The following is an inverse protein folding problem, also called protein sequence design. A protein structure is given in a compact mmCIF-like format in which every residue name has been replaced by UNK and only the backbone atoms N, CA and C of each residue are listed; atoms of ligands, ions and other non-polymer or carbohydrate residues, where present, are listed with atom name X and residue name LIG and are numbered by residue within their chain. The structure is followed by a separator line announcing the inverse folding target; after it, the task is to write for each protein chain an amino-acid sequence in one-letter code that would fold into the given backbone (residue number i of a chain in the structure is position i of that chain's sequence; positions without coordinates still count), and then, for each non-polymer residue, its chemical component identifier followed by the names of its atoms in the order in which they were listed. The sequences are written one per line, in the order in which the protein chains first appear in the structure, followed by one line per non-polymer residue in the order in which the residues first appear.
data_IF_071356933110
#
_entry.id   IF_071356933110
#
_cell.length_a   1.000
_cell.length_b   1.000
_cell.length_c   1.000
_cell.angle_alpha   90.00
_cell.angle_beta   90.00
_cell.angle_gamma   90.00
#
_symmetry.space_group_name_H-M   'P 1'
#
loop_
_entity.id
_entity.type
_entity.pdbx_description
1 polymer ?
#
# COMPACT_ATOMS: atom_id res chain seq x y z
N UNK A 1 -0.27 -15.92 -16.40
CA UNK A 1 -0.50 -15.23 -15.74
C UNK A 1 0.46 -13.76 -16.03
N UNK A 2 1.32 -14.08 -16.44
CA UNK A 2 2.23 -12.63 -16.58
C UNK A 2 1.31 -11.11 -17.65
N UNK A 3 1.24 -12.22 -18.53
CA UNK A 3 0.15 -11.48 -19.69
C UNK A 3 -1.24 -10.64 -19.55
N UNK A 4 -1.67 -11.63 -18.78
CA UNK A 4 -2.98 -11.50 -18.67
C UNK A 4 -2.95 -10.07 -17.69
N UNK A 5 -1.75 -10.28 -16.57
CA UNK A 5 -1.34 -9.26 -15.56
C UNK A 5 -1.10 -7.61 -16.39
N UNK A 6 0.00 -7.97 -17.08
CA UNK A 6 0.74 -6.67 -17.73
C UNK A 6 -0.18 -6.15 -18.49
N UNK A 7 -1.58 -6.61 -19.30
CA UNK A 7 -2.70 -5.86 -20.05
C UNK A 7 -3.65 -5.39 -18.83
N UNK A 8 -3.28 -5.77 -17.63
CA UNK A 8 -4.34 -4.91 -16.55
C UNK A 8 -4.49 -3.48 -16.16
N UNK A 9 -5.54 -2.38 -16.73
CA UNK A 9 -4.83 -1.33 -16.32
C UNK A 9 -4.21 -1.07 -14.85
N UNK A 10 -3.45 -0.20 -14.61
CA UNK A 10 -2.51 0.14 -13.90
C UNK A 10 -3.56 0.31 -11.84
N UNK A 11 -4.55 0.66 -11.77
CA UNK A 11 -5.65 1.10 -11.01
C UNK A 11 -5.89 -0.54 -10.60
N UNK A 12 -6.11 -1.51 -11.55
CA UNK A 12 -6.81 -2.66 -11.41
C UNK A 12 -5.54 -3.51 -10.60
N UNK A 13 -4.45 -3.32 -11.03
CA UNK A 13 -2.88 -4.40 -10.71
C UNK A 13 -2.40 -3.66 -9.11
N UNK A 14 -3.00 -2.26 -8.84
CA UNK A 14 -2.45 -1.76 -7.21
C UNK A 14 -3.69 -2.56 -6.51
N UNK A 15 -4.46 -2.31 -7.02
CA UNK A 15 -6.01 -2.59 -6.05
C UNK A 15 -6.18 -4.10 -6.37
N UNK A 16 -5.56 -5.03 -7.19
CA UNK A 16 -5.37 -6.38 -6.81
C UNK A 16 -4.44 -6.78 -5.89
N UNK A 17 -3.43 -6.01 -5.61
CA UNK A 17 -2.13 -6.41 -4.71
C UNK A 17 -2.63 -5.95 -3.62
N UNK A 18 -3.36 -4.67 -3.27
CA UNK A 18 -3.94 -4.38 -1.88
C UNK A 18 -5.14 -5.35 -1.32
N UNK A 19 -5.76 -5.74 -2.12
CA UNK A 19 -6.67 -6.82 -2.01
C UNK A 19 -5.96 -8.23 -1.36
N UNK A 20 -5.22 -8.24 -1.84
CA UNK A 20 -4.30 -9.91 -1.78
C UNK A 20 -3.84 -9.21 -0.49
N UNK A 21 -3.30 -8.53 -0.11
CA UNK A 21 -2.38 -8.41 1.29
C UNK A 21 -3.24 -8.07 2.17
N UNK A 22 -4.54 -7.74 2.02
CA UNK A 22 -5.96 -7.56 3.05
C UNK A 22 -6.43 -8.92 3.27
N UNK A 23 -5.94 -9.83 1.92
CA UNK A 23 -7.05 -10.71 2.46
C UNK A 23 -5.88 -11.52 2.92
N UNK A 24 -4.78 -11.81 2.74
CA UNK A 24 -3.51 -12.58 3.80
C UNK A 24 -3.48 -11.62 5.27
N UNK A 25 -4.04 -10.77 6.03
CA UNK A 25 -4.51 -10.05 6.61
C UNK A 25 -5.20 -10.81 7.52
N UNK A 26 -6.25 -10.93 6.91
CA UNK A 26 -7.92 -11.22 6.86
C UNK A 26 -7.64 -12.99 7.79
N UNK A 27 -6.76 -13.66 7.16
CA UNK A 27 -6.64 -15.12 7.20
C UNK A 27 -5.55 -14.80 8.45
N UNK A 28 -4.75 -14.43 8.52
CA UNK A 28 -3.97 -14.38 9.66
C UNK A 28 -4.07 -13.46 11.05
N UNK A 29 -5.37 -12.90 10.89
CA UNK A 29 -6.12 -12.49 11.80
C UNK A 29 -7.70 -13.56 12.12
N UNK A 30 -7.89 -13.68 11.31
CA UNK A 30 -8.68 -15.04 11.60
C UNK A 30 -8.12 -16.39 12.20
N UNK A 31 -6.93 -16.88 11.86
CA UNK A 31 -6.18 -17.92 12.28
C UNK A 31 -5.99 -17.53 13.76
N UNK A 32 -5.34 -16.65 14.35
CA UNK A 32 -5.28 -15.78 15.46
C UNK A 32 -6.18 -15.59 16.15
N UNK A 33 -7.63 -15.15 15.89
CA UNK A 33 -8.69 -15.54 16.60
C UNK A 33 -9.22 -16.36 16.77
N UNK A 34 -9.07 -17.85 16.01
CA UNK A 34 -9.76 -19.26 16.12
C UNK A 34 -8.92 -19.44 17.30
N UNK A 35 -7.51 -19.11 17.37
CA UNK A 35 -6.45 -19.60 18.37
C UNK A 35 -6.77 -19.14 19.87
N UNK A 36 -7.22 -18.60 19.69
CA UNK A 36 -7.39 -17.31 21.24
C UNK A 36 -8.97 -18.24 21.59
N UNK A 37 -9.58 -18.32 20.52
CA UNK A 37 -11.34 -18.73 21.41
C UNK A 37 -10.75 -20.37 21.39
N UNK A 38 -9.96 -21.14 21.00
CA UNK A 38 -9.78 -22.53 21.81
C UNK A 38 -9.09 -22.35 22.69
N UNK A 39 -8.20 -21.29 23.38
CA UNK A 39 -7.77 -20.91 24.26
C UNK A 39 -8.50 -20.82 25.73
N UNK A 40 -9.56 -19.77 25.42
CA UNK A 40 -10.82 -19.51 26.24
C UNK A 40 -11.44 -20.23 26.85
N UNK A 41 -11.69 -21.21 25.78
CA UNK A 41 -12.66 -22.41 26.25
C UNK A 41 -12.12 -23.35 27.23
N UNK A 42 -10.73 -23.03 27.53
CA UNK A 42 -10.11 -24.22 28.59
C UNK A 42 -9.90 -23.34 29.68
N UNK A 43 -9.93 -22.32 29.70
CA UNK A 43 -9.57 -20.91 30.67
C UNK A 43 -11.14 -20.83 31.21
N UNK A 44 -12.08 -20.60 30.75
CA UNK A 44 -13.54 -20.61 31.13
C UNK A 44 -13.87 -22.11 32.16
N UNK A 45 -13.54 -22.95 31.36
CA UNK A 45 -13.42 -24.41 32.06
C UNK A 45 -12.65 -24.60 33.35
N UNK A 46 -11.39 -24.04 33.24
CA UNK A 46 -10.39 -24.37 34.95
C UNK A 46 -10.70 -23.00 35.71
N UNK A 47 -11.39 -22.14 35.23
CA UNK A 47 -10.96 -21.18 36.35
C UNK A 47 -12.75 -20.25 37.20
N UNK A 48 -13.64 -20.64 35.79
CA UNK A 48 -14.99 -19.92 36.07
C UNK A 48 -16.26 -21.28 36.72
N UNK A 49 -15.78 -22.41 36.45
CA UNK A 49 -16.09 -24.06 36.34
C UNK A 49 -15.21 -24.79 37.88
N UNK A 50 -14.06 -25.11 36.98
CA UNK A 50 -13.53 -26.02 38.42
C UNK A 50 -12.90 -25.52 39.69
N UNK A 51 -12.56 -24.59 39.57
CA UNK A 51 -12.08 -23.73 41.07
C UNK A 51 -12.63 -23.39 41.19
N UNK A 52 -14.02 -22.97 41.33
CA UNK A 52 -15.52 -22.24 42.10
C UNK A 52 -15.95 -23.68 43.04
N UNK A 53 -15.88 -24.56 41.98
CA UNK A 53 -16.44 -26.24 42.21
C UNK A 53 -15.59 -26.73 43.64
N UNK A 54 -14.74 -26.57 43.64
CA UNK A 54 -13.50 -26.92 44.29
C UNK A 54 -13.62 -26.12 45.83
N UNK A 55 -13.64 -25.15 45.31
CA UNK A 55 -13.96 -24.56 46.34
C UNK A 55 -14.56 -24.72 47.40
N UNK A 56 -16.16 -24.80 46.45
CA UNK A 56 -17.48 -25.21 46.95
C UNK A 56 -17.78 -26.35 47.88
N UNK A 57 -16.97 -27.45 46.82
CA UNK A 57 -16.56 -28.84 47.60
C UNK A 57 -15.84 -28.81 49.22
N UNK A 58 -14.43 -27.49 48.73
CA UNK A 58 -13.89 -27.80 50.02
C UNK A 58 -14.60 -27.06 51.59
N UNK A 59 -15.38 -26.05 50.92
CA UNK A 59 -16.29 -25.23 52.00
C UNK A 59 -17.41 -26.16 52.78
N UNK A 60 -18.10 -27.28 52.03
CA UNK A 60 -18.71 -28.06 52.54
C UNK A 60 -18.22 -29.26 53.42
N UNK A 61 -17.05 -29.65 53.24
CA UNK A 61 -15.76 -30.61 53.76
C UNK A 61 -15.47 -30.04 54.70
N UNK A 62 -14.98 -28.84 55.04
CA UNK A 62 -14.74 -28.46 56.18
C UNK A 62 -15.57 -28.14 56.91
N UNK A 63 -16.82 -27.57 56.28
CA UNK A 63 -17.98 -27.00 57.57
C UNK A 63 -18.67 -28.86 58.02
N UNK A 64 -18.80 -29.77 57.25
CA UNK A 64 -19.29 -31.26 57.72
C UNK A 64 -18.19 -31.82 58.77
N UNK A 65 -16.76 -31.23 58.86
CA UNK A 65 -15.44 -31.75 59.84
C UNK A 65 -15.94 -31.26 60.96
N UNK A 66 -16.23 -29.72 60.87
CA UNK A 66 -16.42 -28.83 61.64
C UNK A 66 -17.87 -29.08 62.71
N UNK A 67 -19.03 -29.70 62.23
CA UNK A 67 -20.14 -30.20 62.63
C UNK A 67 -19.44 -31.57 63.64
N UNK A 68 -19.14 -32.32 62.97
CA UNK A 68 -18.55 -33.79 63.76
C UNK A 68 -17.65 -33.31 64.75
N UNK A 69 -16.89 -32.25 64.70
CA UNK A 69 -16.34 -32.08 65.66
C UNK A 69 -16.90 -31.36 67.03
N UNK A 70 -17.92 -30.52 66.79
CA UNK A 70 -18.69 -30.08 67.47
C UNK A 70 -19.34 -30.99 68.66
N UNK A 71 -20.03 -31.95 67.47
CA UNK A 71 -20.92 -33.27 68.37
C UNK A 71 -20.14 -34.24 69.39
N UNK A 72 -18.86 -34.59 68.98
CA UNK A 72 -17.54 -35.47 69.39
C UNK A 72 -17.24 -34.44 71.01
N UNK A 73 -17.17 -33.19 70.68
CA UNK A 73 -17.21 -32.22 71.86
C UNK A 73 -18.21 -32.82 73.07
N UNK A 74 -19.45 -32.49 72.32
CA UNK A 74 -20.20 -32.22 73.57
C UNK A 74 -20.23 -33.64 73.85
N UNK A 75 -19.96 -34.79 73.14
CA UNK A 75 -19.80 -36.12 73.89
C UNK A 75 -19.28 -36.19 75.28
N UNK A 76 -17.91 -35.34 75.63
CA UNK A 76 -17.02 -35.15 76.17
C UNK A 76 -17.72 -35.10 77.96
N UNK A 77 -17.77 -36.09 78.66
CA UNK A 77 -18.77 -36.28 80.15
C UNK A 77 -18.18 -34.24 80.59
N UNK A 78 -16.97 -34.14 80.88
CA UNK A 78 -16.15 -32.67 81.16
C UNK A 78 -17.12 -31.38 81.12
N UNK A 79 -17.78 -31.35 79.72
CA UNK A 79 -17.98 -30.20 79.07
C UNK A 79 -19.12 -29.69 79.80
N UNK A 80 -19.43 -28.60 80.08
CA UNK A 80 -20.34 -28.04 81.18
C UNK A 80 -21.88 -27.77 79.83
N UNK A 81 -22.91 -27.57 80.66
CA UNK A 81 -24.37 -27.42 79.76
C UNK A 81 -24.02 -25.91 79.38
N UNK A 82 -23.26 -25.00 79.52
CA UNK A 82 -23.59 -23.89 78.97
C UNK A 82 -22.74 -24.08 77.65
N UNK A 83 -21.32 -24.46 77.89
CA UNK A 83 -20.39 -24.89 76.70
C UNK A 83 -21.36 -25.58 75.83
N UNK A 84 -21.86 -26.83 75.89
CA UNK A 84 -22.65 -27.46 75.01
C UNK A 84 -23.83 -26.72 74.38
N UNK A 85 -24.79 -26.25 75.49
CA UNK A 85 -25.65 -24.80 74.76
C UNK A 85 -25.49 -24.08 73.53
N UNK A 86 -23.41 -23.41 73.73
CA UNK A 86 -23.17 -22.59 73.14
C UNK A 86 -22.77 -23.25 71.71
N UNK A 87 -22.38 -25.06 72.13
CA UNK A 87 -22.05 -25.36 70.82
C UNK A 87 -23.33 -26.03 69.98
N UNK A 88 -24.31 -26.22 70.57
CA UNK A 88 -25.27 -26.32 69.77
C UNK A 88 -25.87 -25.30 69.05
N UNK A 89 -25.67 -23.96 69.57
CA UNK A 89 -25.94 -22.77 68.86
C UNK A 89 -25.53 -22.21 67.88
N UNK A 90 -24.03 -23.13 67.91
CA UNK A 90 -22.84 -22.63 66.89
C UNK A 90 -23.51 -23.55 65.75
N UNK A 91 -23.77 -24.61 65.35
CA UNK A 91 -24.23 -25.76 64.77
C UNK A 91 -24.83 -24.99 63.35
N UNK A 92 -25.74 -24.11 64.05
CA UNK A 92 -26.82 -23.27 62.53
C UNK A 92 -25.39 -22.92 61.62
N UNK A 93 -24.48 -21.76 62.26
CA UNK A 93 -23.59 -21.34 62.40
C UNK A 93 -22.43 -21.98 60.69
N UNK A 94 -22.25 -23.19 61.26
CA UNK A 94 -21.30 -24.54 60.88
C UNK A 94 -22.55 -24.89 59.32
N UNK A 95 -23.46 -24.55 59.47
CA UNK A 95 -24.69 -26.05 58.39
C UNK A 95 -24.98 -24.33 57.49
N UNK A 96 -24.47 -23.14 57.91
CA UNK A 96 -24.30 -22.01 57.25
C UNK A 96 -23.32 -21.65 56.01
N UNK A 97 -22.06 -22.18 57.19
CA UNK A 97 -20.77 -22.35 55.87
C UNK A 97 -21.28 -23.60 54.88
N UNK A 98 -21.95 -24.68 55.11
CA UNK A 98 -21.98 -25.53 54.28
C UNK A 98 -22.49 -25.15 53.49
N UNK A 99 -24.20 -24.86 53.72
CA UNK A 99 -24.68 -23.89 52.55
C UNK A 99 -24.62 -23.06 51.67
N UNK A 100 -23.21 -22.03 52.01
CA UNK A 100 -22.73 -21.16 51.16
C UNK A 100 -21.65 -22.56 50.13
N UNK A 101 -20.84 -23.53 50.56
CA UNK A 101 -20.44 -24.46 49.53
C UNK A 101 -21.35 -24.96 48.76
N UNK A 102 -22.65 -25.33 49.19
CA UNK A 102 -23.42 -25.92 48.04
C UNK A 102 -23.90 -25.11 47.40
N UNK A 103 -23.99 -23.58 47.49
CA UNK A 103 -24.75 -22.68 46.67
C UNK A 103 -23.74 -21.96 45.47
N UNK A 104 -22.30 -22.47 45.95
CA UNK A 104 -21.31 -21.86 44.80
C UNK A 104 -21.22 -23.00 43.68
N UNK A 105 -21.04 -24.69 44.68
CA UNK A 105 -21.37 -25.85 43.77
C UNK A 105 -22.12 -26.11 43.21
N UNK A 106 -23.49 -26.04 43.78
CA UNK A 106 -25.11 -26.57 42.86
C UNK A 106 -25.32 -26.06 41.27
N UNK A 107 -25.03 -24.95 41.10
CA UNK A 107 -25.36 -24.10 39.97
C UNK A 107 -24.34 -24.51 38.93
N UNK A 108 -23.08 -24.50 39.19
CA UNK A 108 -22.14 -24.53 38.58
C UNK A 108 -22.34 -25.74 37.23
N UNK A 109 -21.86 -25.81 35.60
CA UNK A 109 -21.95 -27.23 35.15
C UNK A 109 -21.41 -28.09 35.23
N UNK A 110 -22.09 -29.41 35.37
CA UNK A 110 -21.59 -30.63 35.77
C UNK A 110 -20.93 -31.49 34.58
N UNK A 111 -20.15 -32.71 34.51
CA UNK A 111 -20.16 -33.21 33.73
C UNK A 111 -21.29 -34.44 34.03
N UNK A 112 -21.12 -35.96 33.31
CA UNK A 112 -22.51 -36.74 33.43
C UNK A 112 -22.12 -37.38 34.80
N UNK A 113 -20.52 -38.16 34.47
CA UNK A 113 -20.10 -38.19 35.57
C UNK A 113 -20.13 -37.57 36.87
N UNK A 114 -19.80 -36.44 36.78
CA UNK A 114 -20.18 -35.54 38.07
C UNK A 114 -21.46 -35.69 38.51
N UNK A 115 -22.48 -35.01 37.34
CA UNK A 115 -23.98 -35.33 38.43
C UNK A 115 -24.76 -37.02 38.74
N UNK A 116 -24.03 -37.56 38.39
CA UNK A 116 -24.39 -39.05 39.16
C UNK A 116 -23.78 -39.32 40.25
N UNK A 117 -22.56 -38.91 40.51
CA UNK A 117 -22.02 -38.60 41.60
C UNK A 117 -22.52 -37.59 43.12
N UNK A 118 -23.24 -36.82 42.42
CA UNK A 118 -23.48 -35.63 43.05
C UNK A 118 -25.50 -35.97 43.55
N UNK A 119 -25.91 -36.66 42.76
CA UNK A 119 -26.93 -36.92 43.28
C UNK A 119 -26.60 -38.50 43.84
N UNK A 120 -25.72 -39.26 44.36
CA UNK A 120 -25.76 -40.61 45.08
C UNK A 120 -25.31 -39.62 46.90
N UNK A 121 -24.51 -38.39 46.19
CA UNK A 121 -24.08 -37.46 47.49
C UNK A 121 -25.36 -36.90 48.25
N UNK A 122 -26.53 -36.06 47.31
CA UNK A 122 -27.26 -35.53 47.98
C UNK A 122 -28.10 -36.53 49.15
N UNK A 123 -28.47 -37.83 48.28
CA UNK A 123 -29.12 -39.02 48.95
C UNK A 123 -27.91 -39.23 50.28
N UNK A 124 -26.80 -39.65 50.31
CA UNK A 124 -26.38 -40.03 51.38
C UNK A 124 -26.05 -38.65 52.47
N UNK A 125 -26.06 -37.80 52.10
CA UNK A 125 -26.21 -36.25 52.55
C UNK A 125 -27.83 -36.22 53.44
N UNK A 126 -28.89 -36.54 53.37
CA UNK A 126 -29.55 -36.67 53.39
C UNK A 126 -29.99 -37.16 55.11
N UNK A 127 -29.26 -38.70 54.30
CA UNK A 127 -29.16 -39.87 55.21
C UNK A 127 -27.95 -39.11 56.64
N UNK A 128 -26.97 -38.78 55.87
CA UNK A 128 -26.57 -37.83 57.70
C UNK A 128 -27.39 -36.94 58.36
N UNK A 129 -27.94 -36.04 57.18
CA UNK A 129 -28.65 -34.98 57.58
C UNK A 129 -29.76 -35.78 58.97
N UNK A 130 -30.32 -36.82 58.54
CA UNK A 130 -31.16 -37.66 59.41
C UNK A 130 -30.79 -38.52 60.97
N UNK A 131 -29.30 -38.88 60.63
CA UNK A 131 -28.75 -39.30 62.10
C UNK A 131 -28.17 -38.53 62.74
N UNK A 132 -27.39 -37.30 62.14
CA UNK A 132 -27.40 -35.91 62.85
C UNK A 132 -28.52 -35.05 63.47
N UNK A 133 -29.47 -35.16 63.46
CA UNK A 133 -30.35 -34.69 64.07
C UNK A 133 -30.78 -35.50 65.04
N UNK A 134 -30.99 -36.77 65.24
CA UNK A 134 -30.89 -37.79 65.95
C UNK A 134 -30.31 -37.92 67.45
N UNK A 135 -29.11 -37.24 67.07
CA UNK A 135 -27.71 -36.83 67.65
C UNK A 135 -27.65 -35.57 68.73
N UNK A 136 -28.18 -34.49 68.00
CA UNK A 136 -28.49 -33.13 67.90
C UNK A 136 -29.56 -33.15 69.01
N UNK A 137 -30.74 -33.62 68.92
CA UNK A 137 -31.72 -33.91 69.69
C UNK A 137 -31.22 -34.57 71.62
N UNK A 138 -30.44 -35.59 71.44
CA UNK A 138 -30.03 -36.36 72.40
C UNK A 138 -29.52 -34.98 73.61
N UNK A 139 -27.88 -34.64 72.37
CA UNK A 139 -27.32 -34.00 73.55
C UNK A 139 -28.06 -32.41 73.93
N UNK A 140 -28.91 -32.02 72.98
CA UNK A 140 -29.47 -30.85 73.56
C UNK A 140 -30.43 -31.34 75.24
N UNK A 141 -30.85 -32.88 75.40
CA UNK A 141 -31.05 -33.45 76.65
C UNK A 141 -30.30 -33.38 77.54
N UNK A 142 -29.05 -33.38 76.95
CA UNK A 142 -28.18 -34.05 78.38
C UNK A 142 -27.66 -32.49 79.74
N UNK A 143 -27.87 -33.22 81.21
CA UNK A 143 -27.64 -32.07 81.93
C UNK A 143 -26.11 -32.62 82.84
N UNK A 144 -25.62 -31.74 83.62
CA UNK A 144 -24.17 -32.21 83.88
C UNK A 144 -24.55 -33.74 84.91
N UNK A 145 -23.30 -34.43 84.15
CA UNK A 145 -22.93 -35.45 85.03
C UNK A 145 -24.38 -36.61 84.22
N UNK A 146 -24.66 -36.57 83.25
CA UNK A 146 -25.62 -37.82 82.28
C UNK A 146 -25.12 -38.43 81.88
N UNK A 147 -24.49 -39.14 82.53
CA UNK A 147 -23.78 -40.50 81.76
C UNK A 147 -24.53 -41.46 80.85
N UNK A 148 -25.88 -41.79 80.81
CA UNK A 148 -26.67 -42.07 80.42
C UNK A 148 -27.29 -41.54 79.10
N UNK A 149 -27.34 -40.37 79.24
CA UNK A 149 -28.01 -39.70 77.89
C UNK A 149 -26.61 -39.44 77.07
N UNK A 150 -25.45 -39.17 77.33
CA UNK A 150 -24.23 -39.19 76.64
C UNK A 150 -23.96 -40.80 76.18
N UNK A 151 -23.96 -41.70 76.81
CA UNK A 151 -24.08 -42.91 76.37
C UNK A 151 -24.92 -43.17 74.99
N UNK A 152 -26.19 -42.95 74.69
CA UNK A 152 -26.96 -42.87 73.69
C UNK A 152 -26.61 -42.08 72.71
N UNK A 153 -25.95 -40.88 73.02
CA UNK A 153 -25.35 -39.80 71.86
C UNK A 153 -24.48 -40.85 71.18
N UNK A 154 -23.41 -41.06 72.16
CA UNK A 154 -22.68 -41.96 71.90
C UNK A 154 -22.62 -43.15 70.59
N UNK A 155 -23.37 -44.09 70.94
CA UNK A 155 -23.85 -45.23 70.25
C UNK A 155 -24.41 -44.72 68.96
N UNK A 156 -25.14 -43.57 68.99
CA UNK A 156 -25.35 -42.68 67.50
C UNK A 156 -23.99 -42.39 66.71
N UNK A 157 -23.50 -41.48 67.59
CA UNK A 157 -22.50 -40.77 66.90
C UNK A 157 -21.17 -41.76 66.38
N UNK A 158 -20.89 -42.29 67.10
CA UNK A 158 -20.02 -43.08 66.92
C UNK A 158 -20.72 -44.46 66.06
N UNK A 159 -21.67 -44.81 65.70
CA UNK A 159 -22.18 -46.09 65.09
C UNK A 159 -23.12 -45.26 64.04
N UNK A 160 -24.49 -45.49 63.88
CA UNK A 160 -24.92 -45.24 62.61
C UNK A 160 -24.54 -44.22 61.88
N UNK A 161 -24.34 -42.81 62.58
CA UNK A 161 -23.90 -41.71 62.11
C UNK A 161 -22.32 -41.32 61.58
N UNK A 162 -21.41 -41.87 62.13
CA UNK A 162 -19.94 -42.43 61.87
C UNK A 162 -20.26 -42.82 60.20
N UNK A 163 -21.17 -44.14 60.35
CA UNK A 163 -21.22 -44.36 58.63
C UNK A 163 -21.46 -43.54 57.81
N UNK A 164 -22.62 -42.91 57.66
CA UNK A 164 -23.57 -41.76 57.06
C UNK A 164 -22.44 -40.92 56.73
N UNK A 165 -21.78 -40.12 57.60
CA UNK A 165 -20.47 -39.06 57.61
C UNK A 165 -19.54 -39.55 56.82
N UNK A 166 -19.00 -40.55 57.01
CA UNK A 166 -18.27 -41.38 56.26
C UNK A 166 -18.59 -41.46 54.43
N UNK A 167 -19.85 -41.55 54.18
CA UNK A 167 -20.64 -42.13 52.93
C UNK A 167 -20.44 -40.96 52.01
N UNK A 168 -21.11 -39.59 53.03
CA UNK A 168 -20.73 -38.43 52.77
C UNK A 168 -19.48 -37.34 52.18
N UNK A 169 -18.56 -37.79 53.22
CA UNK A 169 -17.04 -37.74 53.15
C UNK A 169 -16.47 -38.27 51.91
N UNK A 170 -16.79 -39.58 51.06
CA UNK A 170 -16.46 -39.97 50.37
C UNK A 170 -17.03 -39.85 48.68
N UNK A 171 -18.09 -39.35 48.58
CA UNK A 171 -18.69 -38.61 47.63
C UNK A 171 -18.89 -37.22 47.53
N UNK A 172 -17.78 -36.41 48.12
CA UNK A 172 -17.58 -35.15 47.92
C UNK A 172 -16.04 -35.27 47.75
N UNK A 173 -15.00 -36.21 48.23
CA UNK A 173 -13.93 -36.41 48.03
C UNK A 173 -13.71 -37.19 46.00
N UNK A 174 -14.62 -38.14 45.90
CA UNK A 174 -15.14 -38.56 44.65
C UNK A 174 -14.83 -37.22 43.49
N UNK A 175 -16.24 -36.48 43.95
CA UNK A 175 -16.53 -35.48 43.30
C UNK A 175 -15.38 -34.41 42.97
N UNK A 176 -14.85 -34.14 43.88
CA UNK A 176 -13.53 -33.03 44.05
C UNK A 176 -12.46 -33.82 43.26
N UNK A 177 -12.08 -35.19 43.35
CA UNK A 177 -10.94 -35.71 43.33
C UNK A 177 -11.55 -35.86 41.35
N UNK A 178 -12.36 -35.88 40.84
CA UNK A 178 -12.96 -35.77 39.48
C UNK A 178 -12.86 -34.10 39.02
N UNK A 179 -13.47 -32.80 39.87
CA UNK A 179 -12.88 -31.85 39.45
C UNK A 179 -11.66 -31.82 38.97
N UNK A 180 -10.62 -31.99 39.73
CA UNK A 180 -9.42 -31.58 39.91
C UNK A 180 -8.62 -32.66 38.76
N UNK A 181 -9.08 -33.83 38.24
CA UNK A 181 -8.91 -34.37 36.91
C UNK A 181 -9.38 -34.00 35.60
N UNK A 182 -10.38 -33.22 35.59
CA UNK A 182 -10.97 -32.51 34.42
C UNK A 182 -10.44 -31.29 34.64
N UNK A 183 -10.09 -30.40 35.47
CA UNK A 183 -9.32 -28.90 35.88
C UNK A 183 -7.76 -29.65 34.73
N UNK A 184 -7.27 -30.39 35.09
CA UNK A 184 -5.76 -31.06 34.95
C UNK A 184 -5.82 -31.22 32.90
N UNK A 185 -6.92 -32.20 32.86
CA UNK A 185 -7.10 -32.45 31.38
C UNK A 185 -7.46 -31.23 30.82
N UNK A 186 -8.54 -30.14 30.97
CA UNK A 186 -9.02 -28.91 30.36
C UNK A 186 -7.59 -28.36 30.30
N UNK A 187 -6.59 -28.20 31.12
CA UNK A 187 -5.10 -27.29 31.14
C UNK A 187 -4.16 -28.07 30.63
N UNK A 188 -4.09 -28.99 30.37
CA UNK A 188 -3.24 -30.61 29.08
C UNK A 188 -3.57 -29.79 27.86
N UNK A 189 -5.28 -30.36 27.38
CA UNK A 189 -5.59 -29.82 26.08
C UNK A 189 -5.19 -28.24 25.64
N UNK A 190 -5.80 -27.47 26.69
CA UNK A 190 -5.56 -25.92 26.37
C UNK A 190 -3.72 -25.83 26.20
N UNK A 191 -3.37 -26.20 26.57
CA UNK A 191 -1.86 -25.96 26.61
C UNK A 191 -1.52 -26.32 25.04
N UNK A 192 -1.46 -27.66 24.32
CA UNK A 192 -1.97 -28.60 23.52
C UNK A 192 -2.46 -27.58 22.15
N UNK A 193 -3.12 -27.25 22.22
CA UNK A 193 -4.44 -25.98 21.64
C UNK A 193 -3.79 -24.86 21.28
N UNK A 194 -3.23 -23.87 22.51
CA UNK A 194 -2.15 -22.52 22.24
C UNK A 194 -0.91 -23.48 21.66
N UNK A 195 -0.48 -23.99 21.87
CA UNK A 195 0.87 -25.16 20.88
C UNK A 195 0.60 -25.11 19.32
N UNK A 196 -0.79 -25.77 19.17
CA UNK A 196 -0.91 -25.65 17.77
C UNK A 196 -1.59 -24.24 17.30
N UNK A 197 -2.27 -23.38 17.85
CA UNK A 197 -2.88 -22.51 17.17
C UNK A 197 -1.59 -21.55 16.78
N UNK A 198 -0.31 -21.48 18.20
CA UNK A 198 0.73 -20.57 17.97
C UNK A 198 1.91 -21.35 16.57
N UNK A 199 2.21 -22.37 15.93
CA UNK A 199 2.54 -22.82 14.94
C UNK A 199 1.21 -22.75 13.73
N UNK A 200 0.24 -22.64 13.55
CA UNK A 200 -0.50 -22.15 12.40
C UNK A 200 0.05 -20.74 12.12
N UNK A 201 -0.22 -20.64 13.41
CA UNK A 201 -0.43 -18.68 12.91
C UNK A 201 1.21 -18.26 12.34
N UNK A 202 2.18 -18.98 13.13
CA UNK A 202 3.33 -18.84 12.11
C UNK A 202 3.59 -19.07 10.95
N UNK A 203 3.32 -20.32 10.79
CA UNK A 203 3.50 -21.17 9.32
C UNK A 203 2.27 -20.04 8.59
N UNK A 204 0.90 -19.87 8.98
CA UNK A 204 0.18 -18.58 7.92
C UNK A 204 1.18 -17.27 7.90
N UNK A 205 1.74 -16.58 9.32
CA UNK A 205 2.70 -15.71 8.66
C UNK A 205 3.75 -15.35 7.95
N UNK A 206 4.64 -16.78 8.07
CA UNK A 206 5.49 -17.23 7.02
C UNK A 206 4.86 -16.79 5.59
N UNK A 207 4.38 -17.69 5.02
CA UNK A 207 3.22 -18.10 3.74
C UNK A 207 2.87 -16.67 3.55
N UNK A 208 2.08 -15.63 4.29
CA UNK A 208 1.36 -14.65 3.91
C UNK A 208 3.07 -13.46 3.42
N UNK A 209 3.85 -13.76 4.57
CA UNK A 209 4.83 -12.65 4.28
C UNK A 209 5.49 -13.37 2.82
N UNK A 210 6.00 -14.78 2.75
CA UNK A 210 6.03 -14.70 1.10
C UNK A 210 5.58 -14.42 0.35
N UNK A 211 4.11 -14.76 0.06
CA UNK A 211 3.62 -14.38 -0.91
C UNK A 211 3.86 -13.15 -1.47
N UNK A 212 3.04 -11.59 -0.08
CA UNK A 212 3.63 -10.53 -0.48
C UNK A 212 5.07 -10.46 -0.64
N UNK A 213 6.15 -10.95 -0.48
CA UNK A 213 7.28 -10.08 -0.98
C UNK A 213 7.24 -10.93 -2.51
N UNK A 214 7.22 -12.34 -2.93
CA UNK A 214 6.78 -12.41 -4.22
C UNK A 214 6.07 -11.70 -5.09
N UNK A 215 4.98 -11.41 -4.53
CA UNK A 215 3.63 -10.18 -5.16
C UNK A 215 4.21 -9.13 -5.82
N UNK A 216 5.41 -8.45 -4.61
CA UNK A 216 5.76 -7.43 -4.24
C UNK A 216 6.96 -7.18 -5.52
N UNK A 217 7.70 -7.90 -5.79
CA UNK A 217 8.48 -8.52 -6.61
C UNK A 217 8.27 -8.40 -7.95
N UNK A 218 7.08 -9.10 -8.33
CA UNK A 218 6.66 -9.36 -9.42
C UNK A 218 6.07 -8.20 -9.91
N UNK A 219 5.17 -7.64 -8.88
CA UNK A 219 4.60 -5.95 -9.54
C UNK A 219 5.47 -5.14 -9.74
N UNK A 220 6.82 -4.62 -8.94
CA UNK A 220 7.69 -4.02 -9.15
C UNK A 220 8.67 -4.28 -10.14
N UNK A 221 8.93 -5.78 -10.90
CA UNK A 221 9.31 -5.63 -12.27
C UNK A 221 8.20 -5.11 -13.16
N UNK A 222 7.14 -5.46 -12.73
CA UNK A 222 5.97 -5.22 -14.27
C UNK A 222 5.99 -3.59 -14.04
N UNK A 223 6.45 -2.68 -13.20
CA UNK A 223 6.08 -1.84 -13.57
C UNK A 223 7.24 -0.71 -13.80
N UNK A 224 8.31 -1.25 -13.12
CA UNK A 224 9.89 -0.16 -12.90
C UNK A 224 10.28 -0.46 -14.39
N UNK A 225 10.34 -2.00 -15.18
CA UNK A 225 11.03 -1.82 -16.47
C UNK A 225 10.67 -1.25 -17.20
N UNK A 226 9.55 -0.99 -17.71
CA UNK A 226 8.90 0.15 -18.43
C UNK A 226 9.10 1.03 -18.57
N UNK A 227 8.73 1.83 -16.94
CA UNK A 227 8.75 3.25 -17.15
C UNK A 227 10.24 3.50 -16.80
N UNK A 228 11.70 2.65 -16.29
CA UNK A 228 12.68 2.83 -16.77
C UNK A 228 13.06 2.84 -18.76
N UNK A 229 12.49 2.16 -19.43
CA UNK A 229 12.55 2.16 -20.85
C UNK A 229 12.25 3.48 -21.12
N UNK A 230 10.85 3.84 -21.09
CA UNK A 230 10.29 4.92 -21.70
C UNK A 230 11.15 6.10 -21.15
N UNK A 231 11.42 6.76 -19.57
CA UNK A 231 12.29 7.54 -19.06
C UNK A 231 13.86 7.49 -19.84
N UNK A 232 14.14 6.10 -20.24
CA UNK A 232 15.54 6.03 -21.54
C UNK A 232 15.41 7.09 -22.81
N UNK A 233 13.95 6.40 -23.30
CA UNK A 233 13.38 6.72 -24.84
C UNK A 233 13.43 8.50 -24.71
N UNK A 234 13.03 9.18 -23.36
CA UNK A 234 13.04 10.61 -23.72
C UNK A 234 14.06 11.22 -23.27
N UNK A 235 15.02 10.56 -22.67
CA UNK A 235 16.49 11.65 -22.64
C UNK A 235 17.03 10.98 -23.80
N UNK A 236 17.00 10.36 -24.54
CA UNK A 236 17.02 10.14 -25.98
C UNK A 236 16.94 11.05 -26.61
N UNK A 237 15.19 11.68 -26.82
CA UNK A 237 14.61 12.22 -27.72
C UNK A 237 14.87 14.16 -27.11
N UNK A 238 15.41 13.98 -25.94
CA UNK A 238 16.32 15.17 -25.54
C UNK A 238 17.02 15.61 -26.16
N UNK A 239 17.88 14.51 -26.68
CA UNK A 239 19.28 14.43 -27.35
C UNK A 239 19.27 14.78 -29.03
N UNK A 240 18.22 14.74 -28.84
CA UNK A 240 18.24 14.84 -30.79
C UNK A 240 18.16 13.62 -31.25
N UNK A 241 18.38 12.16 -30.52
CA UNK A 241 18.14 10.71 -31.19
C UNK A 241 16.79 10.64 -31.35
N UNK A 242 16.48 10.31 -32.62
CA UNK A 242 14.88 9.97 -32.56
C UNK A 242 14.77 8.56 -32.95
N UNK A 243 15.69 7.85 -33.26
CA UNK A 243 15.89 6.41 -34.43
C UNK A 243 14.88 5.36 -32.91
N UNK A 244 14.56 5.72 -31.82
CA UNK A 244 14.38 4.64 -30.95
C UNK A 244 13.59 4.73 -30.76
N UNK A 245 12.73 3.33 -30.67
CA UNK A 245 11.02 3.17 -29.92
C UNK A 245 11.06 1.85 -29.14
N UNK A 246 9.90 2.36 -28.54
CA UNK A 246 9.46 1.55 -27.18
C UNK A 246 9.13 0.32 -27.32
N UNK A 247 7.90 -0.09 -28.47
CA UNK A 247 7.20 -0.89 -29.31
C UNK A 247 6.63 -2.14 -28.03
N UNK A 248 6.11 -1.67 -27.07
CA UNK A 248 5.28 -2.43 -25.99
C UNK A 248 4.20 -2.90 -26.16
N UNK A 249 4.38 -4.25 -26.17
CA UNK A 249 2.87 -4.96 -26.80
C UNK A 249 2.54 -4.86 -24.88
N UNK A 250 1.78 -3.91 -24.85
CA UNK A 250 0.87 -4.19 -23.53
C UNK A 250 0.14 -3.24 -24.16
N UNK A 251 -1.46 -3.47 -22.91
CA UNK A 251 -2.69 -2.68 -23.67
C UNK A 251 -3.01 -1.85 -22.09
N UNK A 252 -2.19 -1.69 -21.51
CA UNK A 252 -2.50 -0.87 -20.20
C UNK A 252 -2.09 0.74 -20.30
N UNK A 253 -1.97 1.23 -19.50
CA UNK A 253 -2.23 2.83 -19.45
C UNK A 253 -0.11 3.26 -19.97
N UNK A 254 0.59 2.00 -19.74
CA UNK A 254 1.83 1.63 -19.69
C UNK A 254 2.69 1.38 -21.24
N UNK A 255 1.32 1.00 -22.23
CA UNK A 255 1.48 0.68 -23.72
C UNK A 255 0.97 1.83 -24.08
N UNK A 256 -0.39 1.96 -23.55
CA UNK A 256 -0.70 3.89 -24.25
C UNK A 256 0.58 4.53 -24.44
N UNK A 257 1.09 5.08 -22.98
CA UNK A 257 1.90 5.79 -22.95
C UNK A 257 3.22 5.45 -24.00
N UNK A 258 3.34 4.34 -24.47
CA UNK A 258 4.58 4.01 -24.69
C UNK A 258 4.41 4.07 -26.39
N UNK A 259 3.06 3.98 -26.94
CA UNK A 259 2.54 4.24 -28.26
C UNK A 259 2.63 5.57 -28.61
N UNK A 260 1.77 6.66 -27.80
CA UNK A 260 2.12 7.96 -27.80
C UNK A 260 3.51 8.51 -27.98
N UNK A 261 4.55 8.26 -27.12
CA UNK A 261 6.01 8.27 -27.51
C UNK A 261 6.22 7.83 -28.79
N UNK A 262 6.19 6.62 -29.02
CA UNK A 262 6.40 6.13 -30.34
C UNK A 262 6.16 7.02 -31.69
N UNK A 263 5.12 7.41 -31.48
CA UNK A 263 3.94 8.21 -32.28
C UNK A 263 4.59 9.78 -32.52
N UNK A 264 5.44 10.02 -31.24
CA UNK A 264 5.55 11.58 -31.43
C UNK A 264 7.30 11.15 -31.82
N UNK A 265 8.18 10.47 -31.66
CA UNK A 265 9.21 10.15 -31.98
C UNK A 265 9.32 10.03 -33.60
N UNK A 266 8.14 9.36 -34.39
CA UNK A 266 8.03 9.06 -35.87
C UNK A 266 7.61 10.26 -36.47
N UNK A 267 6.74 10.88 -35.61
CA UNK A 267 6.17 12.24 -36.18
C UNK A 267 8.11 13.71 -36.55
N UNK A 268 8.21 13.56 -35.44
CA UNK A 268 9.41 14.58 -35.51
C UNK A 268 10.62 13.57 -36.13
N UNK A 269 10.92 12.41 -36.42
CA UNK A 269 11.74 11.74 -37.33
C UNK A 269 11.36 11.96 -39.20
N UNK A 270 9.82 12.37 -39.44
CA UNK A 270 9.56 11.28 -40.64
C UNK A 270 8.99 12.81 -40.98
N UNK A 271 8.57 13.85 -40.53
CA UNK A 271 7.62 14.87 -40.81
C UNK A 271 8.46 16.03 -40.65
N UNK A 272 9.25 16.08 -39.48
CA UNK A 272 9.89 17.65 -39.17
C UNK A 272 10.84 17.41 -39.65
N UNK A 273 12.20 16.30 -39.42
CA UNK A 273 13.63 16.48 -40.21
C UNK A 273 13.39 16.13 -41.44
N UNK A 274 12.73 14.99 -41.94
CA UNK A 274 12.46 15.32 -43.87
C UNK A 274 11.94 16.86 -44.34
N UNK A 275 11.23 17.46 -43.36
CA UNK A 275 11.02 18.88 -44.06
C UNK A 275 12.63 19.59 -43.79
N UNK A 276 12.87 19.34 -42.94
CA UNK A 276 14.25 20.12 -42.75
C UNK A 276 15.03 19.90 -44.13
N UNK A 277 15.16 18.59 -43.80
CA UNK A 277 16.25 18.33 -44.97
C UNK A 277 15.41 18.58 -46.44
N UNK A 278 14.99 18.99 -47.01
CA UNK A 278 14.19 19.41 -48.15
C UNK A 278 14.28 20.61 -48.34
N UNK A 279 13.67 21.33 -47.11
CA UNK A 279 14.40 22.70 -46.74
C UNK A 279 15.91 23.51 -47.10
N UNK A 280 17.36 22.79 -46.77
CA UNK A 280 18.67 22.22 -46.83
C UNK A 280 19.05 22.14 -48.21
N UNK A 281 18.17 21.16 -48.80
CA UNK A 281 18.48 20.58 -50.45
C UNK A 281 18.00 21.66 -51.20
N UNK A 282 17.10 22.70 -50.63
CA UNK A 282 16.64 24.26 -51.11
C UNK A 282 15.28 23.11 -52.45
N UNK A 283 14.92 22.54 -51.88
CA UNK A 283 13.17 22.17 -52.68
C UNK A 283 12.39 22.56 -51.48
N UNK A 284 11.61 23.55 -51.51
CA UNK A 284 10.54 24.45 -51.07
C UNK A 284 9.25 24.47 -51.66
N UNK A 285 8.94 23.34 -52.41
CA UNK A 285 7.61 22.94 -52.80
C UNK A 285 6.86 21.64 -53.04
N UNK A 286 6.75 21.70 -51.44
CA UNK A 286 6.04 20.51 -50.48
C UNK A 286 5.31 21.66 -49.32
N UNK A 287 4.30 20.95 -48.93
CA UNK A 287 3.70 21.05 -47.73
C UNK A 287 4.10 20.36 -46.16
N UNK A 288 4.68 21.71 -45.77
CA UNK A 288 4.53 20.75 -44.61
C UNK A 288 2.88 20.46 -43.52
N UNK A 289 3.47 19.57 -43.32
CA UNK A 289 2.35 18.48 -42.24
C UNK A 289 1.99 19.27 -41.10
N UNK A 290 0.77 19.80 -40.82
CA UNK A 290 0.31 20.02 -39.72
C UNK A 290 -0.49 18.70 -38.94
N UNK A 291 0.13 18.25 -37.91
CA UNK A 291 -1.36 17.59 -37.37
C UNK A 291 -2.33 17.84 -36.86
N UNK A 292 -2.73 18.81 -36.43
CA UNK A 292 -3.51 19.65 -35.70
C UNK A 292 -3.77 20.94 -35.48
N UNK A 293 -5.19 21.65 -35.06
CA UNK A 293 -4.85 23.36 -34.70
C UNK A 293 -4.01 23.56 -33.53
N UNK A 294 -3.50 22.67 -33.07
CA UNK A 294 -2.67 22.70 -31.76
C UNK A 294 -1.06 22.26 -32.28
N UNK A 295 -0.93 22.02 -33.04
CA UNK A 295 0.36 21.42 -33.27
C UNK A 295 1.25 22.90 -33.85
N UNK A 296 2.00 23.15 -32.95
CA UNK A 296 2.93 24.44 -32.60
C UNK A 296 4.27 23.86 -34.06
N UNK A 297 4.74 22.89 -33.77
CA UNK A 297 5.88 22.65 -34.75
C UNK A 297 5.08 23.01 -36.09
N UNK A 298 4.56 21.94 -36.29
CA UNK A 298 3.84 22.15 -38.18
C UNK A 298 3.67 23.36 -38.40
N UNK A 299 2.29 24.40 -37.30
CA UNK A 299 2.44 25.48 -37.92
C UNK A 299 3.71 26.24 -37.97
N UNK A 300 4.41 26.50 -37.57
CA UNK A 300 5.59 27.24 -37.36
C UNK A 300 6.65 26.92 -38.44
N UNK A 301 6.77 25.39 -38.81
CA UNK A 301 7.23 24.79 -40.28
C UNK A 301 6.59 25.37 -41.39
N UNK A 302 5.62 25.29 -41.21
CA UNK A 302 4.53 26.01 -42.71
C UNK A 302 4.37 27.47 -42.76
N UNK A 303 5.08 28.27 -41.48
CA UNK A 303 4.82 29.73 -41.61
C UNK A 303 6.51 29.65 -42.12
N UNK A 304 7.34 28.77 -41.74
CA UNK A 304 8.69 29.57 -42.40
C UNK A 304 8.81 29.09 -43.80
N UNK A 305 8.49 27.75 -44.52
CA UNK A 305 8.11 27.67 -45.57
C UNK A 305 7.44 28.73 -46.76
N UNK A 306 6.17 29.33 -46.04
CA UNK A 306 5.44 29.95 -46.67
C UNK A 306 6.21 31.57 -46.39
N UNK A 307 7.41 31.89 -46.04
CA UNK A 307 8.30 33.22 -45.59
C UNK A 307 9.18 33.18 -46.69
N UNK A 308 9.86 31.59 -46.52
CA UNK A 308 10.85 31.65 -47.20
C UNK A 308 10.71 31.73 -48.97
N UNK A 309 9.37 31.02 -49.67
CA UNK A 309 8.77 31.09 -50.71
C UNK A 309 8.93 32.64 -51.27
N UNK A 310 7.88 33.32 -50.23
CA UNK A 310 8.12 34.77 -50.45
C UNK A 310 9.37 35.21 -50.95
N UNK A 311 10.34 35.26 -49.96
CA UNK A 311 11.66 35.92 -50.22
C UNK A 311 12.27 35.69 -51.01
N UNK A 312 12.26 34.02 -51.98
CA UNK A 312 12.32 33.60 -53.22
C UNK A 312 11.70 34.35 -54.23
N UNK A 313 10.31 34.54 -53.89
CA UNK A 313 10.01 35.10 -54.79
C UNK A 313 10.52 37.05 -54.89
N UNK A 314 10.45 37.38 -54.12
CA UNK A 314 10.91 38.80 -54.16
C UNK A 314 12.76 39.10 -54.75
N UNK A 315 13.57 38.01 -54.19
CA UNK A 315 14.55 37.79 -55.26
C UNK A 315 14.78 37.49 -56.80
N UNK A 316 13.87 36.71 -56.72
CA UNK A 316 13.60 36.64 -58.15
C UNK A 316 12.81 37.67 -59.20
N UNK A 317 12.10 38.58 -59.02
CA UNK A 317 12.02 39.63 -59.24
C UNK A 317 12.57 40.72 -59.17
N UNK A 318 13.72 41.20 -58.17
CA UNK A 318 15.27 41.67 -58.05
C UNK A 318 16.04 41.53 -59.12
N UNK A 319 16.28 40.14 -59.50
CA UNK A 319 16.80 39.52 -60.57
C UNK A 319 16.66 40.33 -61.53
N UNK A 320 15.23 39.69 -62.25
CA UNK A 320 14.83 40.34 -63.33
C UNK A 320 14.88 41.89 -63.10
N UNK A 321 14.41 42.90 -62.62
CA UNK A 321 15.24 43.99 -62.11
C UNK A 321 16.35 44.56 -62.56
N UNK A 322 17.27 43.78 -62.41
CA UNK A 322 18.76 44.10 -62.37
C UNK A 322 18.61 43.14 -63.61
N UNK A 323 18.62 42.65 -64.01
CA UNK A 323 18.98 41.99 -65.88
C UNK A 323 18.40 42.99 -66.40
N UNK A 324 17.05 44.06 -66.49
CA UNK A 324 16.46 44.87 -67.38
C UNK A 324 17.44 46.11 -67.12
N UNK A 325 17.83 46.72 -65.59
CA UNK A 325 18.16 47.67 -65.75
C UNK A 325 19.83 47.78 -66.23
N UNK A 326 20.81 46.40 -66.48
CA UNK A 326 21.83 46.28 -67.27
C UNK A 326 21.88 45.96 -68.20
N UNK A 327 20.77 46.23 -68.93
CA UNK A 327 20.27 46.09 -69.92
C UNK A 327 20.18 47.21 -71.18
N UNK A 328 19.56 48.43 -69.85
CA UNK A 328 19.36 49.90 -69.99
C UNK A 328 20.85 50.03 -70.26
N UNK A 329 21.66 50.05 -69.13
CA UNK A 329 23.05 50.64 -68.43
C UNK A 329 24.05 50.24 -70.46
N UNK A 330 23.65 48.85 -70.47
CA UNK A 330 24.69 48.45 -71.71
C UNK A 330 24.19 49.24 -72.73
N UNK A 331 22.93 49.39 -73.44
CA UNK A 331 22.41 50.47 -74.20
C UNK A 331 23.24 51.74 -74.31
N UNK A 332 22.94 52.50 -73.04
CA UNK A 332 23.21 53.84 -72.68
C UNK A 332 25.00 54.01 -72.86
N UNK A 333 25.70 53.17 -72.37
CA UNK A 333 27.12 52.84 -73.00
C UNK A 333 27.42 52.56 -73.91
N UNK A 334 26.51 51.92 -75.07
CA UNK A 334 26.90 52.07 -76.41
C UNK A 334 26.47 53.32 -77.01
N UNK A 335 25.49 53.88 -76.83
CA UNK A 335 24.94 54.97 -77.04
C UNK A 335 26.24 56.09 -77.15
N UNK A 336 26.72 55.82 -75.39
CA UNK A 336 27.80 57.32 -74.95
C UNK A 336 28.53 56.87 -75.87
N UNK A 337 29.36 55.32 -76.05
CA UNK A 337 30.76 54.89 -76.82
C UNK A 337 30.83 55.78 -78.43
N UNK A 338 29.50 55.58 -78.87
CA UNK A 338 29.34 56.06 -80.34
C UNK A 338 29.16 57.66 -80.62
N UNK A 339 28.61 58.42 -79.39
CA UNK A 339 28.85 59.92 -79.28
C UNK A 339 30.18 60.18 -78.90
N UNK A 340 30.44 59.56 -78.12
CA UNK A 340 32.32 59.68 -78.01
C UNK A 340 33.17 59.43 -79.06
N UNK A 341 32.79 58.86 -79.62
CA UNK A 341 33.16 58.50 -81.51
C UNK A 341 32.92 59.64 -82.65
N UNK A 342 32.18 60.14 -82.33
CA UNK A 342 31.46 61.25 -82.86
C UNK A 342 32.46 62.64 -82.94
N UNK A 343 32.25 62.78 -81.29
CA UNK A 343 32.95 64.02 -80.93
C UNK A 343 34.11 64.04 -80.91
N UNK A 344 35.16 62.61 -80.86
CA UNK A 344 36.52 62.32 -81.05
C UNK A 344 36.29 63.19 -82.48
N UNK A 345 35.91 62.28 -83.57
CA UNK A 345 35.66 63.38 -84.91
C UNK A 345 36.03 64.33 -85.64
N UNK A 346 34.63 65.23 -84.41
CA UNK A 346 34.79 66.15 -84.56
C UNK A 346 35.87 67.15 -84.01
N UNK A 347 36.72 66.93 -82.76
CA UNK A 347 37.84 67.29 -82.37
C UNK A 347 39.12 66.97 -83.33
N UNK A 348 38.88 65.91 -84.43
CA UNK A 348 39.93 66.21 -85.29
C UNK A 348 40.02 67.45 -86.37
N UNK A 349 38.46 67.37 -86.85
CA UNK A 349 37.97 68.50 -87.70
C UNK A 349 38.51 69.77 -87.18
N UNK A 350 37.88 70.03 -86.23
CA UNK A 350 38.42 71.18 -85.20
C UNK A 350 40.17 71.18 -85.48
N UNK A 351 40.74 70.43 -84.81
CA UNK A 351 42.13 70.71 -85.11
C UNK A 351 42.89 70.86 -86.50
N UNK A 352 42.30 70.12 -87.34
CA UNK A 352 42.72 70.14 -88.69
C UNK A 352 42.25 71.56 -88.96
N UNK A 353 40.98 72.28 -89.07
CA UNK A 353 40.68 73.41 -89.26
C UNK A 353 41.41 74.88 -87.98
N UNK A 354 41.90 74.40 -87.22
CA UNK A 354 42.47 75.17 -86.18
C UNK A 354 44.20 75.55 -86.73
N UNK A 355 44.66 74.06 -87.39
CA UNK A 355 46.18 74.29 -87.97
C UNK A 355 46.25 74.46 -89.33
N UNK A 356 44.78 75.04 -90.49
CA UNK A 356 44.72 75.24 -91.08
C UNK A 356 44.56 76.56 -91.41
N UNK A 357 43.65 77.01 -89.85
CA UNK A 357 43.64 78.78 -89.98
C UNK A 357 44.92 79.45 -89.42
N UNK A 358 46.00 78.78 -88.55
CA UNK A 358 47.27 78.78 -87.84
C UNK A 358 47.97 78.83 -89.15
N UNK A 359 48.15 78.10 -89.98
CA UNK A 359 48.75 78.50 -91.44
C UNK A 359 48.04 79.57 -92.37
N UNK A 360 46.94 79.74 -92.58
CA UNK A 360 46.26 81.08 -92.38
C UNK A 360 46.94 81.94 -91.95
N UNK A 361 46.95 81.95 -90.97
CA UNK A 361 47.05 83.28 -89.89
C UNK A 361 48.77 83.46 -90.04
N UNK A 362 49.79 82.67 -90.51
CA UNK A 362 51.12 82.87 -90.57
C UNK A 362 50.82 83.28 -92.34
N UNK A 363 50.82 83.04 -92.94
CA UNK A 363 50.16 83.31 -94.48
C UNK A 363 49.63 84.80 -94.48
N UNK A 364 49.08 85.25 -93.51
CA UNK A 364 48.54 86.46 -93.56
C UNK A 364 49.73 87.48 -92.67
N UNK A 365 50.20 86.86 -91.48
CA UNK A 365 51.13 87.85 -91.09
C UNK A 365 52.28 88.05 -92.36
N UNK A 366 52.70 86.61 -93.38
CA UNK A 366 53.90 87.05 -94.03
C UNK A 366 53.42 87.87 -94.97
N UNK A 367 52.47 88.21 -95.74
CA UNK A 367 51.90 88.93 -96.64
C UNK A 367 51.81 90.62 -96.03
N UNK A 368 51.23 90.39 -94.31
CA UNK A 368 51.22 91.39 -93.89
C UNK A 368 52.58 92.00 -94.00
N UNK A 369 53.45 91.09 -93.53
CA UNK A 369 55.13 91.64 -93.47
C UNK A 369 55.57 92.23 -94.71
N UNK A 370 55.71 91.13 -95.55
CA UNK A 370 55.90 91.46 -97.42
C UNK A 370 54.93 92.91 -97.85
N UNK A 371 53.64 92.83 -96.96
CA UNK A 371 53.26 94.37 -97.45
C UNK A 371 54.44 95.76 -96.93
N UNK A 372 54.20 95.29 -95.55
CA UNK A 372 55.41 96.00 -94.67
C UNK A 372 56.53 96.42 -95.46
N UNK A 373 57.26 95.96 -96.39
CA UNK A 373 58.68 95.41 -96.72
C UNK A 373 58.27 96.12 -98.13
N UNK A 374 57.57 96.33 -98.72
CA UNK A 374 57.11 96.65 -100.13
C UNK A 374 56.96 98.19 -99.74
N UNK A 375 55.68 98.46 -99.22
CA UNK A 375 55.33 100.03 -98.68
C UNK A 375 57.04 100.66 -97.81
N UNK A 376 57.89 99.60 -97.64
CA UNK A 376 59.15 100.27 -96.89
C UNK A 376 59.98 100.79 -98.11
N UNK A 377 60.24 99.81 -99.54
CA UNK A 377 61.02 100.00 -100.23
C UNK A 377 60.56 101.12 -101.41
N UNK A 378 59.02 101.72 -101.01
CA UNK A 378 58.82 102.52 -101.84
C UNK A 378 58.74 104.18 -101.41
N UNK A 379 60.13 104.28 -100.19
CA UNK A 379 60.88 105.39 -100.20
C UNK A 379 62.16 105.41 -100.33
#
# INVERSE_FOLDING_TARGET
MKDLFNNMKMFKKLLTAFLLVAAVCGVVGGVGYYGISQVDDALVETAEVRLPSIQGLGLMKEALNAIKSAERTMMIESVNDADRAHELKNLEKRWAVFNKGFAIYEPLPQTAEESVLWQQFLKDLDGYKAEHRKVVEILGKVQAWDVHTLGVARGIGFGSERVAFSAVMKGLDAISELNFKVAEEAKIAGKADAARSKMTAMVAVGAGVLIAVLFGVFLANSLSGPIQAAAGMLSELGKGHLGQRLRMQRKDEVGEMARAMDDFADNLQNNFVVALEKIADGNFAFDAVQVDDKDAIGAAMKKTLTDMNATLSQIYLAGEQVNSAAAQVSSASQSLSQGATESASSIEEITSSMTEMGSQTKLNAGNATQANQLAGQAR
#
